data_IF_715978742697
#
_entry.id   IF_715978742697
#
_cell.length_a   1.000
_cell.length_b   1.000
_cell.length_c   1.000
_cell.angle_alpha   90.00
_cell.angle_beta   90.00
_cell.angle_gamma   90.00
#
_symmetry.space_group_name_H-M   'P 1'
#
loop_
_entity.id
_entity.type
_entity.pdbx_description
1 polymer ?
#
# COMPACT_ATOMS: atom_id res chain seq x y z
N UNK A 1 -14.51 -26.95 11.00
CA UNK A 1 -12.89 -26.83 10.16
C UNK A 1 -13.00 -25.60 9.24
N UNK A 2 -12.10 -24.62 10.27
CA UNK A 2 -11.33 -23.58 9.73
C UNK A 2 -10.31 -23.99 8.35
N UNK A 3 -10.58 -23.67 6.78
CA UNK A 3 -9.93 -24.14 5.89
C UNK A 3 -8.67 -22.77 6.07
N UNK A 4 -7.35 -23.63 6.97
CA UNK A 4 -5.97 -22.69 7.00
C UNK A 4 -5.47 -22.26 5.39
N UNK A 5 -6.29 -21.07 4.95
CA UNK A 5 -5.46 -20.88 4.08
C UNK A 5 -4.12 -20.15 3.67
N UNK A 6 -3.37 -21.48 3.69
CA UNK A 6 -1.72 -21.21 3.87
C UNK A 6 -0.71 -21.39 2.61
N UNK A 7 0.06 -20.53 2.51
CA UNK A 7 0.91 -20.59 1.32
C UNK A 7 2.41 -20.49 1.97
N UNK A 8 3.32 -21.96 1.56
CA UNK A 8 4.27 -22.38 1.89
C UNK A 8 5.51 -22.10 0.29
N UNK A 9 6.20 -20.51 1.48
CA UNK A 9 7.21 -20.35 0.28
C UNK A 9 8.76 -21.25 0.33
N UNK A 10 9.47 -21.84 -0.89
CA UNK A 10 10.58 -21.95 -0.36
C UNK A 10 11.73 -21.17 0.89
N UNK A 11 11.98 -21.56 1.64
CA UNK A 11 12.84 -21.39 2.62
C UNK A 11 13.83 -22.17 3.03
N UNK A 12 15.08 -21.79 3.52
CA UNK A 12 16.32 -22.86 3.71
C UNK A 12 15.95 -22.32 5.18
N UNK A 13 16.11 -22.60 6.59
CA UNK A 13 16.04 -22.79 7.98
C UNK A 13 16.69 -21.13 7.89
N UNK A 14 15.85 -20.46 8.22
CA UNK A 14 15.65 -19.04 8.83
C UNK A 14 16.64 -19.11 10.29
N UNK A 15 17.63 -19.17 9.80
CA UNK A 15 19.09 -19.05 10.35
C UNK A 15 18.48 -17.03 11.34
N UNK A 16 18.29 -17.25 12.57
CA UNK A 16 17.81 -16.20 13.49
C UNK A 16 17.65 -15.04 12.72
N UNK A 17 16.53 -14.85 12.65
CA UNK A 17 15.91 -13.81 11.34
C UNK A 17 15.58 -13.15 12.79
N UNK A 18 16.91 -11.51 12.41
CA UNK A 18 16.78 -10.39 13.34
C UNK A 18 14.96 -10.24 13.65
N UNK A 19 14.74 -10.74 14.92
CA UNK A 19 13.05 -9.97 14.93
C UNK A 19 13.18 -8.88 15.69
N UNK A 20 14.01 -7.97 16.05
CA UNK A 20 14.56 -6.69 16.92
C UNK A 20 14.30 -5.48 16.00
N UNK A 21 14.68 -5.97 14.72
CA UNK A 21 14.37 -4.37 13.09
C UNK A 21 13.54 -5.11 12.22
N UNK A 22 12.96 -3.95 11.83
CA UNK A 22 12.07 -4.24 10.58
C UNK A 22 12.08 -2.93 9.79
N UNK A 23 12.06 -2.86 7.90
CA UNK A 23 12.25 -1.58 7.44
C UNK A 23 11.26 -1.52 6.73
N UNK A 24 10.63 -0.54 5.91
CA UNK A 24 10.01 0.00 4.74
C UNK A 24 10.99 1.38 3.77
N UNK A 25 11.22 0.71 2.54
CA UNK A 25 11.83 1.23 2.20
C UNK A 25 10.73 2.20 0.86
N UNK A 26 10.71 3.26 0.59
CA UNK A 26 9.88 4.15 0.07
C UNK A 26 10.25 3.89 -1.75
N UNK A 27 9.64 3.68 -2.88
CA UNK A 27 10.01 3.13 -3.81
C UNK A 27 9.51 4.44 -4.47
N UNK A 28 8.20 5.05 -4.32
CA UNK A 28 7.56 5.87 -4.68
C UNK A 28 5.94 5.54 -5.22
N UNK A 29 4.60 6.62 -5.24
CA UNK A 29 3.82 6.10 -5.12
C UNK A 29 3.23 5.20 -4.11
N UNK A 30 2.77 4.15 -4.64
CA UNK A 30 2.05 2.95 -3.89
C UNK A 30 2.87 1.85 -3.68
N UNK A 31 4.10 1.93 -3.70
CA UNK A 31 5.45 0.64 -4.28
C UNK A 31 6.11 0.88 -2.92
N UNK A 32 6.33 -0.10 -2.16
CA UNK A 32 7.31 0.08 -0.62
C UNK A 32 7.91 -1.45 -0.52
N UNK A 33 8.96 -1.37 -0.36
CA UNK A 33 9.52 -2.86 0.53
C UNK A 33 9.35 -2.82 1.70
N UNK A 34 8.61 -4.12 2.47
CA UNK A 34 8.47 -4.29 3.52
C UNK A 34 9.67 -5.37 4.05
N UNK A 35 10.61 -5.31 4.87
CA UNK A 35 11.35 -6.03 5.24
C UNK A 35 11.16 -6.87 6.72
N UNK A 36 10.97 -7.46 7.29
CA UNK A 36 10.83 -7.54 8.98
C UNK A 36 10.69 -9.09 8.67
N UNK A 37 10.94 -9.85 9.85
CA UNK A 37 11.24 -11.03 10.46
C UNK A 37 11.61 -12.37 9.22
N UNK A 38 12.56 -12.01 8.33
CA UNK A 38 13.00 -12.91 7.55
C UNK A 38 11.58 -12.41 6.56
N UNK A 39 11.02 -11.77 6.01
CA UNK A 39 10.04 -11.71 5.05
C UNK A 39 10.58 -10.41 3.90
N UNK A 40 10.61 -10.24 2.88
CA UNK A 40 10.49 -9.06 1.86
C UNK A 40 9.58 -9.35 0.89
N UNK A 41 8.77 -8.16 1.21
CA UNK A 41 7.18 -8.19 1.00
C UNK A 41 7.16 -6.80 -0.50
N UNK A 42 6.79 -6.70 -1.03
CA UNK A 42 6.43 -5.56 -2.29
C UNK A 42 5.33 -5.18 -2.15
N UNK A 43 4.99 -4.07 -2.06
CA UNK A 43 3.23 -3.62 -2.11
C UNK A 43 3.30 -3.08 -3.67
N UNK A 44 1.35 -3.08 -4.13
CA UNK A 44 1.88 -2.43 -5.62
C UNK A 44 2.69 -2.02 -6.87
N UNK A 45 3.71 -2.64 -7.23
CA UNK A 45 4.56 -2.41 -8.08
C UNK A 45 4.08 -1.58 -8.98
N UNK A 46 4.95 -0.45 -9.11
CA UNK A 46 4.51 0.51 -10.64
C UNK A 46 6.20 1.21 -10.33
N UNK A 47 6.87 0.46 -11.61
CA UNK A 47 8.15 0.66 -11.92
C UNK A 47 8.60 1.35 -13.75
N UNK A 48 7.17 2.39 -13.94
CA UNK A 48 7.21 3.36 -14.85
C UNK A 48 8.20 4.26 -14.70
N UNK A 49 8.56 4.71 -15.92
CA UNK A 49 9.53 6.30 -15.70
C UNK A 49 8.91 7.27 -16.03
N UNK A 50 9.17 7.95 -15.30
CA UNK A 50 8.96 10.08 -15.77
C UNK A 50 8.89 10.13 -17.07
N UNK A 51 7.62 10.53 -17.38
CA UNK A 51 7.12 10.74 -19.09
C UNK A 51 5.67 9.49 -19.75
N UNK A 52 6.37 8.30 -18.56
CA UNK A 52 5.54 7.31 -19.05
C UNK A 52 3.94 7.60 -18.90
N UNK A 53 3.16 6.94 -19.06
CA UNK A 53 1.54 7.13 -19.46
C UNK A 53 1.21 5.85 -18.96
N UNK A 54 0.15 6.12 -18.03
CA UNK A 54 -0.53 4.90 -17.03
C UNK A 54 -1.95 5.00 -17.36
N UNK A 55 -2.58 4.25 -18.01
CA UNK A 55 -4.00 4.37 -18.17
C UNK A 55 -4.49 3.24 -16.79
N UNK A 56 -5.56 3.99 -16.46
CA UNK A 56 -6.45 4.36 -15.15
C UNK A 56 -7.96 3.47 -15.98
N UNK A 57 -8.21 3.62 -17.19
CA UNK A 57 -9.75 2.52 -17.51
C UNK A 57 -10.36 3.94 -18.16
N UNK A 58 -11.50 3.78 -18.53
CA UNK A 58 -12.47 3.93 -19.20
C UNK A 58 -11.72 5.41 -20.32
N UNK A 59 -10.62 4.92 -21.10
CA UNK A 59 -9.67 5.88 -22.06
C UNK A 59 -9.00 6.85 -21.32
N UNK A 60 -9.11 6.80 -19.48
CA UNK A 60 -8.14 8.10 -19.23
C UNK A 60 -6.56 7.27 -18.83
N UNK A 61 -5.54 8.28 -19.33
CA UNK A 61 -4.47 8.42 -18.92
C UNK A 61 -3.82 9.49 -18.04
N UNK A 62 -2.56 9.15 -17.27
CA UNK A 62 -2.11 10.23 -16.89
C UNK A 62 -0.33 9.74 -16.66
N UNK A 63 0.32 10.78 -16.84
CA UNK A 63 1.77 10.98 -17.31
C UNK A 63 2.62 10.62 -15.92
N UNK A 64 3.37 9.62 -15.87
CA UNK A 64 4.46 9.71 -14.39
C UNK A 64 5.12 10.85 -14.28
N UNK A 65 5.29 11.41 -13.16
CA UNK A 65 6.03 13.09 -13.11
C UNK A 65 7.35 12.31 -12.47
N UNK A 66 7.33 11.52 -12.11
CA UNK A 66 8.83 11.14 -11.78
C UNK A 66 9.20 9.54 -11.33
N UNK A 67 10.87 9.25 -11.55
CA UNK A 67 11.26 8.54 -11.71
C UNK A 67 10.64 7.19 -10.39
N UNK A 68 10.98 5.86 -10.39
CA UNK A 68 11.10 5.18 -8.96
C UNK A 68 12.36 5.19 -8.42
N UNK A 69 12.57 5.02 -7.19
CA UNK A 69 13.45 5.30 -6.19
C UNK A 69 15.04 4.22 -6.80
N UNK A 70 14.01 2.65 -7.31
CA UNK A 70 14.67 1.90 -7.70
C UNK A 70 14.16 0.88 -8.68
N UNK A 71 15.44 0.62 -9.81
CA UNK A 71 15.00 0.01 -10.83
C UNK A 71 14.14 -1.63 -10.82
N UNK A 72 13.36 -2.39 -11.27
CA UNK A 72 12.88 -3.57 -11.04
C UNK A 72 14.04 -4.34 -11.03
N UNK A 73 14.84 -4.21 -11.96
CA UNK A 73 15.85 -5.51 -12.40
C UNK A 73 16.99 -5.50 -10.78
N UNK A 74 16.51 -4.46 -10.20
CA UNK A 74 17.59 -4.08 -8.93
C UNK A 74 17.04 -4.23 -7.67
N UNK A 75 15.48 -4.95 -7.68
CA UNK A 75 14.74 -5.40 -6.75
C UNK A 75 15.42 -6.70 -5.95
N UNK A 76 15.71 -6.61 -4.32
CA UNK A 76 16.39 -8.02 -3.53
C UNK A 76 15.12 -9.07 -4.04
N UNK A 77 15.32 -10.18 -3.75
CA UNK A 77 14.38 -11.09 -3.82
C UNK A 77 13.48 -10.89 -2.65
N UNK A 78 12.25 -10.80 -3.59
CA UNK A 78 10.66 -10.46 -3.41
C UNK A 78 10.13 -11.51 -2.74
N UNK A 79 9.45 -11.95 -1.77
CA UNK A 79 9.31 -13.32 -1.11
C UNK A 79 7.37 -13.18 -2.11
N UNK A 80 6.61 -12.69 -1.67
CA UNK A 80 5.61 -12.37 -2.64
C UNK A 80 5.19 -10.95 -2.30
N UNK A 81 3.85 -10.60 -3.62
CA UNK A 81 3.50 -9.27 -3.16
C UNK A 81 2.22 -8.89 -3.01
N UNK A 82 1.95 -7.87 -2.56
CA UNK A 82 0.61 -7.59 -2.01
C UNK A 82 0.44 -6.34 -2.73
N UNK A 83 -1.19 -6.57 -4.04
CA UNK A 83 -1.50 -6.15 -4.44
C UNK A 83 -2.97 -5.59 -4.29
N UNK A 84 -3.32 -4.40 -4.51
CA UNK A 84 -4.52 -3.51 -3.18
C UNK A 84 -5.64 -3.60 -4.65
N UNK A 85 -4.80 -3.40 -6.05
CA UNK A 85 -6.18 -3.79 -7.13
C UNK A 85 -5.39 -3.45 -8.62
N UNK A 86 -5.96 -3.89 -9.42
CA UNK A 86 -5.50 -3.27 -10.72
C UNK A 86 -5.79 -2.41 -12.01
N UNK A 87 -4.84 -1.44 -11.02
CA UNK A 87 -4.81 0.00 -12.14
C UNK A 87 -3.29 -0.04 -11.74
N UNK A 88 -3.38 0.62 -13.73
CA UNK A 88 -1.52 0.58 -13.83
C UNK A 88 -0.45 1.24 -12.67
N UNK A 89 -1.32 2.64 -12.46
CA UNK A 89 -0.18 3.04 -11.67
C UNK A 89 0.15 2.15 -10.37
N UNK A 90 -0.67 0.73 -9.81
CA UNK A 90 -0.53 -0.25 -8.98
C UNK A 90 -0.02 -1.15 -9.24
N UNK A 91 0.24 -1.79 -10.98
CA UNK A 91 0.69 -2.81 -11.18
C UNK A 91 0.47 -2.91 -12.45
N UNK A 92 2.10 -2.08 -13.07
CA UNK A 92 2.32 -1.27 -14.66
C UNK A 92 2.89 -2.61 -15.72
N UNK A 93 2.47 -2.34 -16.71
CA UNK A 93 3.01 -3.07 -18.13
C UNK A 93 4.26 -4.00 -18.16
N UNK A 94 5.03 -2.63 -17.66
CA UNK A 94 7.08 -3.12 -17.24
C UNK A 94 6.70 -4.12 -16.13
N UNK A 95 5.90 -3.74 -14.91
CA UNK A 95 5.89 -5.25 -13.98
C UNK A 95 5.48 -6.46 -14.47
N UNK A 96 3.91 -6.27 -15.38
CA UNK A 96 3.55 -7.59 -15.66
C UNK A 96 4.33 -8.39 -16.86
N UNK A 97 5.20 -7.36 -17.32
CA UNK A 97 6.05 -7.93 -18.43
C UNK A 97 7.40 -8.77 -17.77
N UNK A 98 8.07 -8.14 -16.63
CA UNK A 98 9.17 -8.88 -16.58
C UNK A 98 9.67 -9.10 -15.06
N UNK A 99 8.50 -9.44 -13.93
CA UNK A 99 8.43 -9.74 -12.71
C UNK A 99 8.48 -11.15 -12.84
N UNK A 100 8.99 -11.82 -11.99
CA UNK A 100 8.59 -13.72 -12.01
C UNK A 100 7.24 -14.10 -12.01
N UNK A 101 6.73 -14.69 -12.80
CA UNK A 101 5.52 -15.07 -13.14
C UNK A 101 5.21 -16.12 -11.80
N UNK A 102 5.99 -16.47 -11.76
CA UNK A 102 6.22 -17.83 -10.35
C UNK A 102 5.60 -16.87 -9.16
N UNK A 103 6.16 -15.63 -8.97
CA UNK A 103 5.70 -15.26 -7.98
C UNK A 103 4.87 -15.22 -7.01
N UNK A 104 4.28 -15.43 -5.96
CA UNK A 104 2.82 -15.50 -5.35
C UNK A 104 2.70 -13.78 -5.12
N UNK A 105 1.56 -13.39 -5.82
CA UNK A 105 0.56 -12.23 -6.03
C UNK A 105 -0.49 -11.97 -4.69
N UNK A 106 -0.42 -11.50 -3.71
CA UNK A 106 -1.82 -11.96 -2.76
C UNK A 106 -2.61 -10.60 -3.37
N UNK A 107 -3.80 -10.70 -3.51
CA UNK A 107 -4.59 -9.56 -4.18
C UNK A 107 -6.44 -10.44 -4.36
N UNK A 108 -7.00 -8.94 -5.08
CA UNK A 108 -8.79 -9.00 -4.98
C UNK A 108 -8.76 -10.22 -5.73
N UNK A 109 -10.21 -10.71 -6.11
CA UNK A 109 -10.38 -12.18 -6.62
C UNK A 109 -10.53 -11.79 -7.96
N UNK A 110 -11.04 -10.07 -8.49
CA UNK A 110 -10.37 -9.50 -9.57
C UNK A 110 -9.37 -9.43 -10.21
N UNK A 111 -8.43 -8.96 -9.36
CA UNK A 111 -7.27 -8.33 -9.71
C UNK A 111 -6.40 -10.32 -9.80
N UNK A 112 -6.50 -10.66 -8.91
CA UNK A 112 -6.41 -12.22 -9.22
C UNK A 112 -6.75 -12.89 -9.92
N UNK A 113 -7.66 -12.66 -11.08
CA UNK A 113 -7.83 -13.22 -12.10
C UNK A 113 -7.47 -12.56 -13.74
N UNK A 114 -7.27 -11.68 -13.29
CA UNK A 114 -6.52 -10.55 -14.44
C UNK A 114 -4.99 -10.97 -14.55
N UNK A 115 -4.32 -11.10 -13.54
CA UNK A 115 -3.06 -11.56 -13.52
C UNK A 115 -2.73 -13.18 -13.51
N UNK A 116 -4.12 -14.11 -13.50
CA UNK A 116 -3.94 -15.81 -14.02
C UNK A 116 -3.91 -15.70 -15.36
N UNK A 117 -4.53 -14.49 -15.84
CA UNK A 117 -4.52 -14.39 -17.40
C UNK A 117 -3.38 -13.90 -18.14
N UNK A 118 -2.96 -13.05 -17.61
CA UNK A 118 -1.54 -12.76 -17.74
C UNK A 118 -0.20 -13.13 -17.74
N UNK A 119 -0.55 -14.94 -17.00
CA UNK A 119 0.30 -15.58 -16.82
C UNK A 119 1.00 -16.14 -15.39
N UNK A 120 0.39 -14.81 -14.25
CA UNK A 120 0.98 -15.18 -12.79
C UNK A 120 0.11 -16.04 -12.24
N UNK A 121 0.50 -17.47 -12.45
CA UNK A 121 -0.10 -18.53 -11.65
C UNK A 121 -0.32 -18.70 -10.11
N UNK A 122 0.79 -18.01 -9.46
CA UNK A 122 0.68 -17.99 -8.23
C UNK A 122 -0.29 -17.04 -7.48
N UNK A 123 -0.82 -16.43 -8.23
CA UNK A 123 -1.78 -15.21 -7.81
C UNK A 123 -3.02 -15.80 -6.76
N UNK A 124 -3.03 -15.59 -5.70
CA UNK A 124 -3.99 -15.58 -4.86
C UNK A 124 -5.06 -14.68 -4.39
N UNK A 125 -6.24 -14.87 -4.31
CA UNK A 125 -7.42 -14.18 -4.39
C UNK A 125 -7.71 -14.28 -2.53
N UNK A 126 -8.10 -12.92 -2.45
CA UNK A 126 -8.75 -12.69 -0.58
C UNK A 126 -10.41 -11.89 -1.31
N UNK A 127 -11.38 -12.62 -0.59
CA UNK A 127 -12.99 -11.54 -0.41
C UNK A 127 -12.27 -10.60 0.88
N UNK A 128 -12.65 -9.81 0.95
CA UNK A 128 -13.02 -8.91 2.47
C UNK A 128 -12.85 -9.46 3.27
N UNK A 129 -12.20 -9.77 4.45
CA UNK A 129 -12.08 -10.14 5.89
C UNK A 129 -11.42 -11.70 5.85
N UNK A 130 -11.31 -12.57 4.64
CA UNK A 130 -10.21 -13.98 4.25
C UNK A 130 -9.05 -13.59 4.75
N UNK A 131 -8.18 -14.12 4.84
CA UNK A 131 -6.70 -14.84 5.65
C UNK A 131 -6.04 -15.41 4.51
N UNK A 132 -4.46 -15.09 4.35
CA UNK A 132 -3.90 -16.39 4.37
C UNK A 132 -2.55 -16.50 4.69
N UNK A 133 -2.10 -17.34 5.60
CA UNK A 133 -0.83 -17.64 6.19
C UNK A 133 0.40 -17.53 4.98
N UNK A 134 1.36 -16.98 5.38
CA UNK A 134 2.25 -17.22 4.32
C UNK A 134 3.68 -17.78 5.47
N UNK A 135 3.75 -19.39 5.13
CA UNK A 135 5.17 -19.48 5.96
C UNK A 135 6.40 -19.82 5.13
N UNK A 136 7.98 -19.45 5.79
CA UNK A 136 9.15 -19.35 4.82
C UNK A 136 9.68 -19.64 6.38
N UNK A 137 10.82 -20.90 6.32
CA UNK A 137 11.62 -20.85 7.28
C UNK A 137 11.30 -21.27 8.65
N UNK A 138 10.00 -21.78 9.10
CA UNK A 138 9.45 -21.60 10.26
C UNK A 138 8.95 -20.13 10.73
N UNK A 139 9.21 -18.98 10.00
CA UNK A 139 8.68 -17.65 10.26
C UNK A 139 7.35 -17.77 9.48
N UNK A 140 6.20 -17.47 10.38
CA UNK A 140 4.96 -17.07 9.64
C UNK A 140 4.51 -15.49 9.87
N UNK A 141 3.76 -15.01 8.64
CA UNK A 141 3.09 -13.98 8.26
C UNK A 141 1.55 -14.07 7.94
N UNK A 142 0.76 -13.66 8.47
CA UNK A 142 -0.82 -13.77 8.52
C UNK A 142 -1.33 -12.46 7.13
N UNK A 143 -1.85 -12.73 6.68
CA UNK A 143 -1.71 -11.35 5.31
C UNK A 143 -3.87 -11.32 5.30
N UNK A 144 -4.36 -10.29 6.16
CA UNK A 144 -5.42 -10.06 6.28
C UNK A 144 -6.30 -9.26 4.90
N UNK A 145 -6.97 -9.46 4.11
CA UNK A 145 -7.67 -8.21 3.11
C UNK A 145 -8.91 -7.37 4.00
N UNK A 146 -8.40 -6.45 4.20
CA UNK A 146 -8.89 -5.49 4.74
C UNK A 146 -10.15 -4.81 3.78
N UNK A 147 -11.52 -4.13 3.90
CA UNK A 147 -12.52 -3.35 2.97
C UNK A 147 -11.60 -1.90 2.83
N UNK A 148 -12.21 -2.08 1.34
CA UNK A 148 -12.02 -0.98 0.72
C UNK A 148 -12.98 -0.40 -0.45
N UNK A 149 -13.06 0.92 -0.62
CA UNK A 149 -13.96 1.28 -1.89
C UNK A 149 -13.59 2.48 -2.36
N UNK A 150 -13.33 2.07 -3.61
CA UNK A 150 -12.56 3.06 -4.30
C UNK A 150 -13.61 3.74 -5.23
N UNK A 151 -13.75 4.88 -4.90
CA UNK A 151 -14.91 5.57 -4.67
C UNK A 151 -16.04 5.93 -3.82
N UNK A 152 -17.01 6.81 -3.85
CA UNK A 152 -18.35 6.82 -3.43
C UNK A 152 -19.62 6.16 -3.96
N UNK A 153 -19.94 5.25 -3.61
CA UNK A 153 -21.64 4.50 -4.01
C UNK A 153 -21.44 3.81 -5.10
N UNK A 154 -21.99 3.96 -5.96
CA UNK A 154 -21.86 3.90 -7.94
C UNK A 154 -20.50 3.92 -8.54
N UNK A 155 -19.62 4.93 -8.02
CA UNK A 155 -18.68 4.56 -8.59
C UNK A 155 -17.28 3.84 -8.43
N UNK A 156 -17.70 3.35 -7.28
CA UNK A 156 -16.78 2.43 -6.74
C UNK A 156 -16.77 0.83 -7.58
N UNK A 157 -18.38 0.92 -8.04
CA UNK A 157 -18.31 -0.29 -8.60
C UNK A 157 -18.20 0.14 -10.45
N UNK A 158 -17.41 1.22 -10.35
CA UNK A 158 -17.32 1.50 -12.14
C UNK A 158 -15.74 1.59 -12.21
N UNK A 159 -14.80 1.23 -10.98
CA UNK A 159 -13.52 1.42 -10.57
C UNK A 159 -13.07 -0.49 -10.27
N UNK A 160 -12.08 -0.81 -10.57
CA UNK A 160 -11.49 -1.96 -10.19
C UNK A 160 -11.88 -2.11 -8.32
N UNK A 161 -12.05 -3.30 -7.96
CA UNK A 161 -12.54 -3.36 -6.57
C UNK A 161 -10.92 -3.43 -5.80
N UNK A 162 -10.90 -2.85 -4.52
CA UNK A 162 -9.69 -2.49 -4.28
C UNK A 162 -9.88 -3.11 -2.33
N UNK A 163 -8.79 -3.72 -2.30
CA UNK A 163 -8.38 -4.93 -0.55
C UNK A 163 -7.50 -3.58 0.08
N UNK A 164 -7.62 -3.15 1.27
CA UNK A 164 -6.71 -2.61 2.03
C UNK A 164 -6.16 -4.17 2.52
N UNK A 165 -5.09 -4.39 3.34
CA UNK A 165 -4.11 -5.58 3.13
C UNK A 165 -3.85 -4.87 4.98
N UNK A 166 -4.06 -6.18 5.75
CA UNK A 166 -3.74 -6.21 7.43
C UNK A 166 -2.48 -6.97 7.42
N UNK A 167 -0.99 -7.22 8.01
CA UNK A 167 0.05 -7.81 7.80
C UNK A 167 0.35 -8.27 9.10
N UNK A 168 0.08 -9.73 10.03
CA UNK A 168 0.60 -9.92 10.62
C UNK A 168 1.41 -10.68 11.13
N UNK A 169 2.69 -10.44 11.57
CA UNK A 169 3.79 -11.30 11.85
C UNK A 169 3.57 -12.20 13.31
N UNK A 170 4.28 -13.05 13.29
CA UNK A 170 3.99 -13.97 14.05
C UNK A 170 5.70 -14.37 15.02
N UNK A 171 5.60 -14.09 16.61
CA UNK A 171 6.45 -14.80 17.21
C UNK A 171 7.35 -16.19 17.44
N UNK A 172 8.00 -16.79 17.87
CA UNK A 172 8.65 -18.19 17.73
C UNK A 172 7.28 -18.46 18.93
N UNK A 173 6.33 -17.96 19.22
CA UNK A 173 5.00 -18.70 20.23
C UNK A 173 3.74 -18.88 19.05
N UNK A 174 3.54 -17.95 18.10
CA UNK A 174 2.21 -17.72 17.40
C UNK A 174 1.67 -16.24 17.84
N UNK A 175 2.70 -15.91 18.28
CA UNK A 175 1.70 -14.25 18.99
C UNK A 175 1.84 -13.23 18.13
N UNK A 176 0.97 -12.17 17.77
CA UNK A 176 1.36 -11.45 16.56
C UNK A 176 2.85 -10.28 17.69
N UNK A 177 4.00 -10.34 17.10
CA UNK A 177 4.87 -9.56 17.17
C UNK A 177 4.86 -8.02 16.38
N UNK A 178 4.26 -7.91 15.13
CA UNK A 178 3.74 -6.63 14.58
C UNK A 178 3.37 -6.27 13.52
N UNK A 179 2.05 -5.31 13.59
CA UNK A 179 0.79 -5.25 12.42
C UNK A 179 1.01 -4.14 11.69
N UNK A 180 1.07 -4.18 10.56
CA UNK A 180 1.25 -3.08 9.66
C UNK A 180 -0.30 -2.91 8.90
N UNK A 181 -0.79 -2.12 8.52
CA UNK A 181 -2.10 -1.84 8.06
C UNK A 181 -1.97 -0.79 6.78
N UNK A 182 -2.02 -1.45 6.05
CA UNK A 182 -2.14 -0.76 4.37
C UNK A 182 -3.17 -0.68 3.61
N UNK A 183 -3.49 0.70 3.28
CA UNK A 183 -5.08 0.90 3.24
C UNK A 183 -5.67 0.59 1.84
N UNK A 184 -4.44 0.63 0.70
CA UNK A 184 -5.17 0.39 -0.70
C UNK A 184 -5.42 2.14 -1.15
N UNK A 185 -6.14 1.85 -2.56
CA UNK A 185 -7.07 3.34 -3.01
C UNK A 185 -8.15 3.20 -2.19
N UNK A 186 -8.72 3.76 -1.19
CA UNK A 186 -9.86 3.62 -0.36
C UNK A 186 -10.38 5.23 -0.18
N UNK A 187 -11.62 5.17 -0.08
CA UNK A 187 -11.98 6.44 1.17
C UNK A 187 -12.47 6.23 1.85
N UNK A 188 -12.55 6.99 3.08
CA UNK A 188 -13.06 6.75 4.35
C UNK A 188 -14.82 6.28 4.44
N UNK A 189 -15.17 5.26 5.01
CA UNK A 189 -16.56 5.17 5.14
C UNK A 189 -16.59 3.98 6.06
N UNK A 190 -17.78 3.65 6.52
CA UNK A 190 -18.48 3.09 7.67
C UNK A 190 -17.75 1.93 8.54
N UNK A 191 -17.36 0.64 7.34
CA UNK A 191 -17.01 -0.31 7.34
C UNK A 191 -15.49 -0.35 7.85
N UNK A 192 -14.41 0.62 7.67
CA UNK A 192 -13.51 0.61 7.89
C UNK A 192 -13.60 0.52 9.65
N UNK A 193 -14.53 1.13 10.07
CA UNK A 193 -14.91 0.71 12.05
C UNK A 193 -14.50 -0.01 12.58
N UNK A 194 -15.08 -1.36 11.54
CA UNK A 194 -14.28 -2.75 12.13
C UNK A 194 -12.77 -3.13 12.30
N UNK A 195 -11.79 -2.61 11.68
CA UNK A 195 -11.02 -2.67 11.51
C UNK A 195 -10.07 -2.52 12.91
N UNK A 196 -10.50 -1.82 14.03
CA UNK A 196 -9.84 -1.54 15.38
C UNK A 196 -10.57 -2.56 16.18
N UNK A 197 -11.46 -2.86 16.07
CA UNK A 197 -12.47 -3.80 16.75
C UNK A 197 -11.96 -5.28 16.26
N UNK A 198 -11.65 -5.05 15.04
CA UNK A 198 -10.97 -6.67 15.07
C UNK A 198 -10.11 -6.79 15.59
N UNK A 199 -8.88 -5.98 15.02
CA UNK A 199 -7.55 -5.86 15.06
C UNK A 199 -6.80 -4.82 15.37
N UNK A 200 -6.72 -4.35 16.71
CA UNK A 200 -6.24 -3.64 18.10
C UNK A 200 -4.58 -3.47 17.61
N UNK A 201 -4.43 -2.27 18.38
CA UNK A 201 -2.77 -2.34 18.42
C UNK A 201 -2.32 -2.58 17.35
N UNK A 202 -2.37 -1.36 15.83
CA UNK A 202 -1.91 -1.63 14.86
C UNK A 202 -0.52 -0.89 14.73
N UNK A 203 0.92 -1.05 14.58
CA UNK A 203 1.76 -0.97 14.82
C UNK A 203 2.51 0.37 13.60
N UNK A 204 1.98 0.34 12.43
CA UNK A 204 2.54 0.87 11.03
C UNK A 204 1.00 0.58 10.53
N UNK A 205 0.71 2.16 9.94
CA UNK A 205 -0.37 2.33 9.13
C UNK A 205 0.93 2.54 7.64
N UNK A 206 -0.04 2.68 6.58
CA UNK A 206 0.74 3.07 5.30
C UNK A 206 -0.47 3.69 4.68
N UNK A 207 -0.18 4.91 4.26
CA UNK A 207 -1.72 5.11 3.74
C UNK A 207 -1.54 5.85 2.75
N UNK A 208 -2.37 5.46 1.27
CA UNK A 208 -2.75 6.20 0.05
C UNK A 208 -3.06 7.39 0.08
N UNK A 209 -2.98 8.64 0.50
CA UNK A 209 -2.92 9.38 -0.11
C UNK A 209 -3.27 10.37 -0.96
N UNK A 210 -3.50 9.92 -1.90
CA UNK A 210 -3.23 10.68 -3.10
C UNK A 210 -4.74 11.78 -3.88
N UNK A 211 -5.59 11.84 -2.74
CA UNK A 211 -6.29 12.43 -3.22
C UNK A 211 -7.02 13.27 -4.48
N UNK A 212 -7.13 11.48 -5.23
CA UNK A 212 -7.47 11.40 -6.64
C UNK A 212 -8.62 11.91 -6.98
N UNK A 213 -8.88 12.58 -8.06
CA UNK A 213 -10.46 12.86 -8.14
C UNK A 213 -11.08 12.70 -9.78
N UNK A 214 -11.81 11.59 -9.63
CA UNK A 214 -12.65 11.24 -10.65
C UNK A 214 -13.01 12.19 -11.59
N UNK A 215 -12.87 12.57 -13.11
CA UNK A 215 -13.28 13.68 -13.81
C UNK A 215 -13.29 15.27 -12.84
N UNK A 216 -12.36 15.01 -12.11
CA UNK A 216 -12.47 16.98 -11.00
C UNK A 216 -13.16 16.85 -9.95
N UNK A 217 -14.59 15.93 -9.87
CA UNK A 217 -15.50 15.83 -9.29
C UNK A 217 -15.52 15.21 -8.03
N UNK A 218 -15.47 13.83 -8.40
CA UNK A 218 -15.93 12.68 -7.58
C UNK A 218 -13.86 12.24 -7.10
N UNK A 219 -13.92 12.12 -5.54
CA UNK A 219 -12.59 11.44 -4.85
C UNK A 219 -12.48 10.26 -5.28
N UNK A 220 -11.42 9.63 -5.51
CA UNK A 220 -11.64 8.09 -5.72
C UNK A 220 -10.55 7.55 -4.92
N UNK A 221 -9.51 8.62 -4.38
CA UNK A 221 -8.49 7.86 -3.42
C UNK A 221 -8.83 8.79 -1.85
N UNK A 222 -8.12 8.60 -0.67
CA UNK A 222 -8.11 9.94 0.14
C UNK A 222 -7.08 10.90 -0.26
N UNK A 223 -7.95 11.96 0.36
CA UNK A 223 -7.17 12.98 0.65
C UNK A 223 -6.43 12.95 2.06
N UNK A 224 -5.56 13.97 2.43
CA UNK A 224 -4.74 13.96 3.48
C UNK A 224 -6.29 14.15 5.84
N UNK A 225 -7.22 14.85 5.07
CA UNK A 225 -8.45 14.72 6.14
C UNK A 225 -8.53 13.52 6.51
N UNK A 226 -9.23 12.68 5.13
CA UNK A 226 -9.36 11.53 5.08
C UNK A 226 -8.18 10.50 5.80
N UNK A 227 -7.15 11.09 5.55
CA UNK A 227 -5.87 10.20 6.03
C UNK A 227 -5.82 10.53 7.54
N UNK A 228 -6.17 11.23 7.87
CA UNK A 228 -6.58 11.73 9.17
C UNK A 228 -7.58 10.85 10.43
N UNK A 229 -8.38 10.94 9.34
CA UNK A 229 -9.75 10.30 10.14
C UNK A 229 -9.33 8.93 10.14
N UNK A 230 -8.59 8.28 9.13
CA UNK A 230 -8.23 6.73 9.08
C UNK A 230 -7.03 6.44 10.55
N UNK A 231 -5.88 7.82 10.83
CA UNK A 231 -5.33 7.48 12.12
C UNK A 231 -5.96 7.62 13.19
N UNK A 232 -7.25 8.57 13.49
CA UNK A 232 -7.70 8.87 14.51
C UNK A 232 -8.36 7.39 14.78
N UNK A 233 -9.15 6.76 14.05
CA UNK A 233 -9.97 5.59 13.80
C UNK A 233 -8.74 4.33 14.37
N UNK A 234 -8.20 4.03 13.89
CA UNK A 234 -7.12 2.98 13.92
C UNK A 234 -5.86 3.29 15.27
N UNK A 235 -5.37 4.42 15.31
CA UNK A 235 -3.87 4.66 15.95
C UNK A 235 -3.42 4.03 16.04
N UNK A 236 -2.23 3.85 15.13
CA UNK A 236 -1.23 3.32 14.78
C UNK A 236 -0.50 3.63 15.53
N UNK A 237 0.82 2.73 15.72
CA UNK A 237 1.73 3.98 16.52
C UNK A 237 2.89 4.57 15.79
N UNK A 238 2.63 4.47 14.56
CA UNK A 238 3.50 5.03 13.45
C UNK A 238 2.47 5.14 11.96
N UNK A 239 2.21 6.18 11.27
CA UNK A 239 1.74 6.45 10.39
C UNK A 239 2.44 6.75 9.36
N UNK A 240 2.44 6.46 7.82
CA UNK A 240 3.71 6.76 6.96
C UNK A 240 2.33 6.81 5.79
N UNK A 241 2.36 8.18 5.02
CA UNK A 241 1.71 8.44 3.76
C UNK A 241 2.76 8.01 2.76
N UNK A 242 1.66 7.68 1.71
CA UNK A 242 2.16 6.86 0.29
C UNK A 242 1.16 7.30 -0.29
N UNK A 243 1.70 6.74 -2.08
CA UNK A 243 0.37 7.07 -3.04
C UNK A 243 0.16 8.98 -3.35
N UNK A 244 1.04 9.96 -2.95
CA UNK A 244 0.99 11.05 -2.83
C UNK A 244 2.14 11.92 -4.16
N UNK A 245 2.91 11.38 -4.12
CA UNK A 245 4.12 11.83 -5.13
C UNK A 245 4.02 11.78 -6.68
N UNK A 246 3.36 11.04 -6.97
CA UNK A 246 3.55 10.94 -8.29
C UNK A 246 2.35 11.04 -9.66
N UNK A 247 1.27 10.33 -9.35
CA UNK A 247 0.87 11.06 -9.93
C UNK A 247 -0.72 12.42 -10.06
N UNK A 248 -0.63 13.00 -10.87
CA UNK A 248 -1.62 14.01 -10.62
C UNK A 248 -3.03 13.58 -11.42
N UNK A 249 -3.61 12.62 -10.72
CA UNK A 249 -5.08 12.49 -11.56
C UNK A 249 -5.80 13.38 -11.57
N UNK A 250 -6.18 13.77 -12.89
CA UNK A 250 -7.07 14.47 -13.42
C UNK A 250 -6.59 16.14 -13.12
N UNK A 251 -5.72 16.88 -13.00
CA UNK A 251 -5.70 18.50 -13.73
C UNK A 251 -6.61 18.04 -15.15
N UNK A 252 -7.82 18.19 -15.17
CA UNK A 252 -8.19 18.92 -16.69
C UNK A 252 -7.80 20.32 -16.31
N UNK A 253 -6.58 20.40 -17.42
CA UNK A 253 -6.26 22.27 -17.31
C UNK A 253 -7.27 22.76 -18.87
N UNK A 254 -8.05 23.18 -18.57
CA UNK A 254 -8.73 24.27 -18.54
C UNK A 254 -7.72 25.33 -18.94
N UNK A 255 -6.62 25.19 -19.92
CA UNK A 255 -5.06 26.17 -19.56
C UNK A 255 -3.98 25.74 -19.02
N UNK A 256 -3.28 25.46 -19.43
CA UNK A 256 -1.79 25.48 -18.99
C UNK A 256 -1.08 25.49 -17.29
N UNK A 257 -1.53 24.97 -17.06
CA UNK A 257 -0.20 24.50 -15.47
C UNK A 257 -0.01 23.62 -14.88
N UNK A 258 0.63 22.48 -16.20
CA UNK A 258 1.42 21.65 -15.81
C UNK A 258 2.70 22.00 -14.67
N UNK A 259 2.40 21.19 -13.62
CA UNK A 259 3.61 21.41 -12.48
C UNK A 259 4.64 20.99 -13.36
N UNK A 260 6.01 21.86 -12.40
CA UNK A 260 6.87 21.84 -13.32
C UNK A 260 7.53 20.07 -12.91
N UNK A 261 8.22 19.56 -13.37
CA UNK A 261 8.85 18.00 -13.23
C UNK A 261 9.36 17.99 -11.87
N UNK A 262 10.34 19.31 -12.08
CA UNK A 262 10.98 19.54 -10.03
C UNK A 262 10.46 20.13 -8.91
N UNK A 263 9.50 20.47 -9.01
CA UNK A 263 8.52 20.78 -7.93
C UNK A 263 8.22 20.21 -6.65
N UNK A 264 8.78 20.50 -5.68
CA UNK A 264 8.25 19.70 -4.41
C UNK A 264 6.86 19.03 -4.31
N UNK A 265 6.92 17.84 -3.89
CA UNK A 265 5.67 16.95 -3.50
C UNK A 265 4.58 18.03 -2.58
N UNK A 266 5.15 18.28 -1.74
CA UNK A 266 4.67 19.37 -0.30
C UNK A 266 3.78 21.21 -1.01
N UNK A 267 4.21 21.30 -2.61
CA UNK A 267 4.03 22.26 -3.26
C UNK A 267 2.32 22.35 -3.88
N UNK A 268 2.49 20.95 -4.69
CA UNK A 268 1.16 20.31 -4.98
C UNK A 268 0.13 20.08 -4.02
N UNK A 269 0.34 20.00 -2.60
CA UNK A 269 -1.02 19.54 -1.74
C UNK A 269 -1.65 20.77 -1.63
N UNK A 270 -0.42 22.20 -1.75
CA UNK A 270 -1.45 23.60 -1.63
C UNK A 270 -1.77 23.55 -2.72
N UNK A 271 -2.06 23.81 -4.26
CA UNK A 271 -2.44 24.10 -5.50
C UNK A 271 -4.34 22.97 -5.27
N UNK A 272 -4.25 21.77 -4.05
CA UNK A 272 -5.23 21.32 -4.76
C UNK A 272 -6.32 21.93 -3.47
N UNK A 273 -5.77 22.62 -2.70
CA UNK A 273 -6.40 23.15 -1.28
C UNK A 273 -6.27 22.36 -0.06
N UNK A 274 -5.47 21.03 -0.34
CA UNK A 274 -5.37 20.47 0.42
C UNK A 274 -4.00 20.88 1.76
N UNK A 275 -3.99 20.24 2.47
CA UNK A 275 -2.95 20.75 3.56
C UNK A 275 -1.40 20.40 3.69
N UNK A 276 -0.49 21.07 3.82
CA UNK A 276 0.74 20.84 3.67
C UNK A 276 1.18 19.70 4.43
N UNK A 277 2.41 19.22 4.16
CA UNK A 277 2.84 18.47 5.26
C UNK A 277 2.69 18.64 6.69
N UNK A 278 2.91 19.87 7.25
CA UNK A 278 3.29 20.31 8.30
C UNK A 278 1.80 20.38 8.92
N UNK A 279 0.91 20.62 8.09
CA UNK A 279 -0.68 20.97 8.58
C UNK A 279 -1.33 19.47 8.87
N UNK A 280 -0.92 18.30 8.10
CA UNK A 280 -1.48 17.11 8.38
C UNK A 280 -0.61 16.72 9.38
N UNK A 281 0.52 16.30 9.71
CA UNK A 281 0.79 16.59 10.85
C UNK A 281 0.25 16.91 11.73
N UNK A 282 0.01 18.36 11.99
CA UNK A 282 -0.35 18.73 12.84
C UNK A 282 -2.05 18.19 13.25
N UNK A 283 -3.09 17.84 12.45
CA UNK A 283 -4.06 17.78 12.51
C UNK A 283 -3.52 15.82 12.76
N UNK A 284 -2.93 15.01 12.87
CA UNK A 284 -2.82 14.08 12.70
C UNK A 284 -2.33 13.60 14.50
N UNK A 285 -1.64 14.53 14.69
CA UNK A 285 -1.28 15.21 16.09
C UNK A 285 -2.42 15.25 17.14
N UNK A 286 -3.17 16.24 16.52
CA UNK A 286 -4.12 16.28 17.70
C UNK A 286 -5.17 15.85 17.53
N UNK A 287 -5.72 14.64 16.29
CA UNK A 287 -6.94 13.59 16.32
C UNK A 287 -6.00 12.58 17.04
N UNK A 288 -5.10 12.10 17.33
CA UNK A 288 -4.09 10.91 17.45
C UNK A 288 -3.21 11.30 17.97
N UNK A 289 -2.75 11.55 19.31
CA UNK A 289 -1.63 12.49 20.21
C UNK A 289 -0.39 10.99 20.34
N UNK A 290 -1.37 10.02 20.43
CA UNK A 290 -0.17 8.85 20.96
C UNK A 290 0.61 8.36 19.20
N UNK A 291 0.10 8.38 18.39
CA UNK A 291 0.85 8.06 16.84
C UNK A 291 1.40 9.22 16.24
N UNK A 292 2.45 8.82 16.03
CA UNK A 292 4.17 9.39 15.51
C UNK A 292 3.38 9.35 13.58
N UNK A 293 3.72 10.73 13.05
CA UNK A 293 3.70 10.80 11.70
C UNK A 293 4.79 10.87 10.97
N UNK A 294 5.36 9.92 10.12
CA UNK A 294 6.39 9.82 9.23
C UNK A 294 6.63 10.05 7.80
N UNK A 295 6.44 11.08 7.20
CA UNK A 295 6.88 11.28 5.77
C UNK A 295 8.44 10.84 5.09
N UNK A 296 8.11 10.38 3.94
CA UNK A 296 9.33 9.62 3.42
C UNK A 296 9.50 10.21 1.89
N UNK A 297 11.00 10.34 1.61
CA UNK A 297 10.49 10.80 0.36
C UNK A 297 11.24 10.05 0.03
N UNK A 298 10.93 9.58 -1.37
CA UNK A 298 11.31 8.61 -2.60
C UNK A 298 13.15 7.96 -2.49
N UNK A 299 12.74 7.32 -2.19
CA UNK A 299 14.92 6.34 -1.78
C UNK A 299 14.50 6.47 -0.36
N UNK A 300 13.87 7.00 0.39
CA UNK A 300 14.44 6.80 2.09
C UNK A 300 13.65 5.66 2.60
N UNK A 301 14.64 4.93 3.83
CA UNK A 301 14.09 3.73 4.57
C UNK A 301 13.51 3.89 6.31
N UNK A 302 12.18 3.76 6.08
CA UNK A 302 11.60 4.13 7.50
C UNK A 302 12.06 2.67 8.45
N UNK A 303 12.75 2.75 9.32
CA UNK A 303 13.41 1.08 10.16
C UNK A 303 12.52 1.68 11.37
N UNK A 304 11.64 0.65 12.12
CA UNK A 304 11.19 0.31 13.43
C UNK A 304 11.54 -0.53 14.17
N UNK A 305 11.39 -0.52 15.53
CA UNK A 305 12.24 -1.49 16.28
C UNK A 305 10.65 -2.33 16.79
N UNK A 306 10.53 -3.66 17.42
CA UNK A 306 9.69 -4.49 18.20
C UNK A 306 10.43 -4.88 19.24
N UNK A 307 9.87 -4.46 19.78
CA UNK A 307 10.05 -4.93 21.53
C UNK A 307 10.59 -6.18 22.45
N UNK A 308 11.40 -6.81 22.72
CA UNK A 308 11.68 -8.09 23.12
C UNK A 308 11.06 -8.72 23.77
N UNK A 309 9.70 -8.18 24.16
CA UNK A 309 8.42 -8.67 24.81
C UNK A 309 7.78 -9.24 23.92
N UNK A 310 7.88 -9.13 22.71
CA UNK A 310 6.94 -8.85 21.54
C UNK A 310 7.52 -10.04 20.59
N UNK A 311 8.66 -10.41 20.51
CA UNK A 311 9.48 -10.96 19.71
C UNK A 311 9.55 -12.85 19.49
#
# INVERSE_FOLDING_TARGET
>A
MEWINELLLPGRDVVATDRAQGSIFFVGNATVILKYAGFTILTDPNFLHRGDHVHLGHGMTTARRTDPALELEALPPIDFVLLSHMHEDHFDREVGRKLDHSLPIITTPHAAADLTSQGFGAAKALNTWESLTVTKGGARVRVQAMPGAHGPGAVAKMLPPVMGSLIEFENSRGEVAFRAYITGDTLFFDELKEIPRRFPDIDLALLHLGGTMFFGLLMVTMDPKQGVQIIRLVQPKTAIPIHYDDYTAFEFTLGDTARPPDADPSEWWQRTKITSFEEFIAMAKKAAPASAVHILRRGETYTFEVPESRR
#
